data_IF_045307617062
#
_entry.id   IF_045307617062
#
_cell.length_a   1.000
_cell.length_b   1.000
_cell.length_c   1.000
_cell.angle_alpha   90.00
_cell.angle_beta   90.00
_cell.angle_gamma   90.00
#
_symmetry.space_group_name_H-M   'P 1'
#
loop_
_entity.id
_entity.type
_entity.pdbx_description
1 polymer ?
#
# COMPACT_ATOMS: atom_id res chain seq x y z
N UNK A 1 -37.57 33.43 25.76
CA UNK A 1 -36.79 34.57 24.25
C UNK A 1 -35.87 33.22 24.04
N UNK A 2 -36.20 32.43 22.89
CA UNK A 2 -34.66 32.21 22.48
C UNK A 2 -33.40 32.62 21.70
N UNK A 3 -32.40 32.30 22.38
CA UNK A 3 -31.08 33.05 21.72
C UNK A 3 -30.11 31.93 21.48
N UNK A 4 -29.80 31.65 20.06
CA UNK A 4 -29.19 30.95 19.47
C UNK A 4 -28.15 30.62 20.12
N UNK A 5 -27.70 28.91 19.52
CA UNK A 5 -26.21 28.91 19.43
C UNK A 5 -25.66 29.23 18.51
N UNK A 6 -24.81 29.56 18.30
CA UNK A 6 -23.93 30.43 17.29
C UNK A 6 -23.14 29.09 16.80
N UNK A 7 -23.40 27.52 15.72
CA UNK A 7 -21.92 27.36 15.09
C UNK A 7 -21.42 27.96 14.33
N UNK A 8 -20.06 28.28 15.71
CA UNK A 8 -18.69 28.96 14.54
C UNK A 8 -17.85 28.16 16.03
N UNK A 9 -17.04 27.18 14.87
CA UNK A 9 -15.48 26.93 15.15
C UNK A 9 -15.83 25.20 15.78
N UNK A 10 -16.25 24.62 14.88
CA UNK A 10 -15.85 22.88 14.86
C UNK A 10 -14.85 22.96 13.29
N UNK A 11 -13.59 23.03 13.64
CA UNK A 11 -12.10 22.98 13.25
C UNK A 11 -11.98 21.75 13.34
N UNK A 12 -12.63 20.74 12.12
CA UNK A 12 -12.19 19.36 12.65
C UNK A 12 -10.84 19.33 12.04
N UNK A 13 -9.95 19.25 13.15
CA UNK A 13 -8.57 18.83 13.04
C UNK A 13 -8.96 17.24 12.71
N UNK A 14 -8.14 17.09 11.86
CA UNK A 14 -8.36 15.77 11.38
C UNK A 14 -7.37 15.00 11.57
N UNK A 15 -7.40 13.74 12.74
CA UNK A 15 -6.28 13.95 13.27
C UNK A 15 -5.21 12.87 12.71
N UNK A 16 -3.87 13.69 12.37
CA UNK A 16 -2.74 13.44 12.28
C UNK A 16 -2.91 11.68 11.53
N UNK A 17 -2.84 11.31 10.37
CA UNK A 17 -3.25 10.15 9.66
C UNK A 17 -2.86 9.55 10.68
N UNK A 18 -3.89 8.69 10.73
CA UNK A 18 -3.32 7.20 11.33
C UNK A 18 -2.91 6.28 10.09
N UNK A 19 -1.38 6.19 10.18
CA UNK A 19 -0.46 5.03 9.29
C UNK A 19 -1.11 4.29 8.94
N UNK A 20 -1.88 4.11 7.78
CA UNK A 20 -2.65 2.87 7.48
C UNK A 20 -1.77 2.36 6.95
N UNK A 21 -1.41 1.12 6.63
CA UNK A 21 -1.17 0.27 5.91
C UNK A 21 -1.26 0.01 4.35
N UNK A 22 -1.40 1.47 3.86
CA UNK A 22 -1.91 2.02 2.96
C UNK A 22 -0.61 3.05 1.78
N UNK A 23 0.52 2.54 2.42
CA UNK A 23 1.69 3.40 2.03
C UNK A 23 2.76 2.02 0.85
N UNK A 24 2.81 3.00 -0.06
CA UNK A 24 3.47 1.92 -1.37
C UNK A 24 5.21 1.32 -0.77
N UNK A 25 5.02 0.84 -0.60
CA UNK A 25 6.69 -0.65 0.22
C UNK A 25 7.61 0.38 -1.13
N UNK A 26 7.74 0.64 -2.04
CA UNK A 26 9.10 0.91 -3.19
C UNK A 26 8.53 2.65 -2.93
N UNK A 27 7.81 3.31 -2.95
CA UNK A 27 7.89 5.29 -3.15
C UNK A 27 7.58 5.68 -1.81
N UNK A 28 6.59 4.94 -0.59
CA UNK A 28 5.99 5.33 0.16
C UNK A 28 4.74 6.30 -0.19
N UNK A 29 4.57 6.62 -1.28
CA UNK A 29 3.04 7.29 -1.72
C UNK A 29 2.27 6.49 -1.12
N UNK A 30 0.61 7.22 -0.91
CA UNK A 30 -0.86 6.42 -0.84
C UNK A 30 -1.14 5.11 -1.87
N UNK A 31 -1.11 4.23 -1.82
CA UNK A 31 -1.53 3.35 -2.76
C UNK A 31 -3.18 3.79 -3.22
N UNK A 32 -3.63 3.66 -2.61
CA UNK A 32 -4.89 4.05 -2.97
C UNK A 32 -5.69 5.44 -3.82
N UNK A 33 -4.43 6.08 -3.80
CA UNK A 33 -4.76 7.47 -5.42
C UNK A 33 -4.20 6.98 -6.64
N UNK A 34 -3.98 5.78 -6.77
CA UNK A 34 -3.29 4.56 -7.53
C UNK A 34 -4.07 3.37 -8.10
N UNK A 35 -3.63 2.60 -8.67
CA UNK A 35 -4.27 0.99 -9.14
C UNK A 35 -3.31 -0.27 -8.23
N UNK A 36 -3.99 -0.60 -7.09
CA UNK A 36 -2.97 -0.91 -5.95
C UNK A 36 -2.55 -2.56 -6.09
N UNK A 37 -1.31 -2.65 -6.40
CA UNK A 37 -0.99 -4.26 -6.50
C UNK A 37 -0.84 -4.53 -4.79
N UNK A 38 -1.10 -5.77 -4.50
CA UNK A 38 -0.71 -6.45 -3.51
C UNK A 38 -0.12 -7.57 -3.05
N UNK A 39 0.90 -8.24 -2.37
CA UNK A 39 1.75 -8.82 -2.67
C UNK A 39 1.38 -9.84 -1.37
N UNK A 40 1.61 -10.95 -1.06
CA UNK A 40 1.41 -12.33 0.02
C UNK A 40 2.81 -13.09 -0.29
N UNK A 41 3.57 -12.42 0.81
CA UNK A 41 4.63 -13.61 0.54
C UNK A 41 4.36 -15.06 1.35
N UNK A 42 3.05 -14.98 1.97
CA UNK A 42 2.67 -15.96 2.95
C UNK A 42 1.65 -16.38 2.13
N UNK A 43 1.45 -17.98 2.99
CA UNK A 43 0.16 -18.68 1.80
C UNK A 43 -1.08 -18.19 2.76
N UNK A 44 -1.14 -17.40 3.80
CA UNK A 44 -2.23 -16.98 4.29
C UNK A 44 -3.08 -16.09 3.84
N UNK A 45 -2.64 -15.52 2.61
CA UNK A 45 -2.99 -14.45 1.86
C UNK A 45 -3.08 -13.18 2.25
N UNK A 46 -2.44 -13.20 3.17
CA UNK A 46 -2.32 -11.65 4.05
C UNK A 46 -0.98 -10.81 3.42
N UNK A 47 -1.35 -9.65 2.30
CA UNK A 47 -0.23 -8.82 1.68
C UNK A 47 0.67 -8.64 3.01
N UNK A 48 1.95 -8.98 2.27
CA UNK A 48 3.04 -8.22 3.48
C UNK A 48 3.89 -7.01 2.64
N UNK A 49 3.01 -7.10 1.39
CA UNK A 49 4.00 -5.76 0.50
C UNK A 49 2.68 -4.92 -0.68
N UNK A 50 2.92 -3.94 -0.62
CA UNK A 50 1.95 -3.26 -1.55
C UNK A 50 2.36 -2.44 -2.29
N UNK A 51 1.79 -1.92 -3.44
CA UNK A 51 2.63 -1.27 -4.22
C UNK A 51 1.48 -0.13 -5.24
N UNK A 52 1.85 1.02 -5.42
CA UNK A 52 0.41 1.95 -6.47
C UNK A 52 0.42 1.88 -7.17
N UNK A 53 1.08 0.40 -8.33
CA UNK A 53 1.13 -0.27 -9.62
C UNK A 53 2.03 -0.97 -9.81
N UNK A 54 1.81 -1.73 -11.18
CA UNK A 54 3.39 -2.52 -11.39
C UNK A 54 3.98 -2.13 -11.67
N UNK A 55 4.32 -0.88 -11.75
CA UNK A 55 5.58 0.38 -12.02
C UNK A 55 6.25 0.12 -10.50
N UNK A 56 5.67 0.34 -9.30
CA UNK A 56 6.59 0.77 -8.55
C UNK A 56 7.18 -0.77 -8.09
N UNK A 57 5.98 -1.87 -8.21
CA UNK A 57 6.40 -3.11 -7.58
C UNK A 57 7.74 -3.81 -8.69
N UNK A 58 8.02 -3.09 -10.12
CA UNK A 58 8.47 -3.42 -10.74
C UNK A 58 10.06 -3.00 -10.40
N UNK A 59 10.16 -1.60 -10.35
CA UNK A 59 11.42 -1.17 -9.80
C UNK A 59 12.11 -1.40 -8.11
N UNK A 60 10.78 -1.74 -7.90
CA UNK A 60 11.43 -2.85 -6.50
C UNK A 60 11.93 -4.07 -6.40
N UNK A 61 11.90 -4.90 -7.26
CA UNK A 61 11.75 -6.11 -7.59
C UNK A 61 13.84 -6.26 -8.45
N UNK A 62 13.16 -5.14 -8.81
CA UNK A 62 15.07 -4.84 -9.45
C UNK A 62 16.05 -4.13 -9.00
N UNK A 63 15.62 -3.11 -7.70
CA UNK A 63 16.55 -2.97 -6.75
C UNK A 63 17.07 -3.69 -5.83
N UNK A 64 16.15 -4.60 -5.35
CA UNK A 64 16.36 -5.78 -4.43
C UNK A 64 16.71 -6.85 -5.26
N UNK A 65 16.64 -6.90 -6.18
CA UNK A 65 17.01 -8.23 -7.09
C UNK A 65 16.28 -9.39 -6.79
N UNK A 66 15.37 -9.37 -6.00
CA UNK A 66 14.48 -10.30 -5.85
C UNK A 66 13.77 -11.27 -7.19
N UNK A 67 14.23 -11.08 -8.08
CA UNK A 67 14.41 -12.18 -9.74
C UNK A 67 15.52 -13.09 -9.22
N UNK A 68 16.51 -12.53 -9.13
CA UNK A 68 17.86 -13.65 -8.58
C UNK A 68 17.68 -14.91 -8.07
N UNK A 69 18.10 -16.26 -8.37
CA UNK A 69 17.80 -17.53 -8.44
C UNK A 69 16.15 -17.84 -8.18
N UNK A 70 15.67 -16.86 -8.28
CA UNK A 70 13.88 -17.61 -8.48
C UNK A 70 13.61 -18.51 -10.08
N UNK A 71 13.40 -19.73 -9.51
CA UNK A 71 12.97 -20.67 -10.25
C UNK A 71 11.44 -21.34 -9.52
N UNK A 72 10.27 -20.35 -10.33
CA UNK A 72 9.09 -21.64 -10.03
C UNK A 72 9.98 -22.61 -10.21
N UNK A 73 9.48 -23.95 -9.59
CA UNK A 73 10.28 -25.14 -10.00
C UNK A 73 9.76 -25.46 -11.51
N UNK A 74 10.88 -24.85 -12.23
CA UNK A 74 10.72 -25.42 -13.82
C UNK A 74 11.29 -26.85 -14.36
N UNK A 75 10.47 -27.57 -14.09
CA UNK A 75 10.64 -29.12 -14.65
C UNK A 75 10.27 -29.30 -15.79
N UNK A 76 11.41 -29.21 -17.20
CA UNK A 76 11.17 -29.08 -18.26
C UNK A 76 10.07 -30.37 -18.57
N UNK A 77 10.22 -31.50 -17.55
CA UNK A 77 8.78 -32.99 -17.76
C UNK A 77 7.66 -32.83 -16.94
N UNK A 78 7.33 -31.74 -16.18
CA UNK A 78 5.83 -32.14 -16.16
C UNK A 78 5.06 -31.99 -16.99
#
# INVERSE_FOLDING_TARGET
MCGGSTDADKTFVLPAASVRMTDCTYCGSPVEDHDPVYVSETPDGKPTAQFCNYGCLSAHIDEAGLTTGTACEWSPTQ
#
